data_IF_399427126135
#
_entry.id   IF_399427126135
#
_cell.length_a   1.000
_cell.length_b   1.000
_cell.length_c   1.000
_cell.angle_alpha   90.00
_cell.angle_beta   90.00
_cell.angle_gamma   90.00
#
_symmetry.space_group_name_H-M   'P 1'
#
loop_
_entity.id
_entity.type
_entity.pdbx_description
1 polymer ?
#
# COMPACT_ATOMS: atom_id res chain seq x y z
N UNK A 1 15.62 -45.25 30.49
CA UNK A 1 15.74 -43.85 30.55
C UNK A 1 15.06 -43.22 31.34
N UNK A 2 15.22 -42.72 32.53
CA UNK A 2 14.48 -41.56 32.73
C UNK A 2 14.58 -40.27 32.38
N UNK A 3 13.61 -39.69 31.55
CA UNK A 3 13.23 -38.39 31.06
C UNK A 3 13.64 -37.21 32.07
N UNK A 4 14.33 -36.86 32.87
CA UNK A 4 14.90 -35.12 33.67
C UNK A 4 13.74 -34.56 33.16
N UNK A 5 12.67 -33.80 33.86
CA UNK A 5 11.88 -33.06 33.53
C UNK A 5 12.59 -31.65 34.22
N UNK A 6 13.01 -30.71 32.95
CA UNK A 6 13.26 -29.64 33.87
C UNK A 6 13.13 -28.92 34.91
N UNK A 7 13.49 -28.10 35.98
CA UNK A 7 12.79 -27.73 36.86
C UNK A 7 12.10 -26.07 36.55
N UNK A 8 10.61 -26.36 37.19
CA UNK A 8 10.01 -25.19 37.32
C UNK A 8 10.56 -23.57 37.02
N UNK A 9 11.53 -23.09 37.62
CA UNK A 9 12.20 -22.04 37.86
C UNK A 9 12.87 -21.80 36.64
N UNK A 10 13.32 -22.35 35.39
CA UNK A 10 13.62 -21.98 34.24
C UNK A 10 12.95 -21.46 33.60
N UNK A 11 11.58 -21.80 33.33
CA UNK A 11 10.72 -21.79 32.81
C UNK A 11 10.06 -20.12 32.64
N UNK A 12 10.02 -19.88 33.95
CA UNK A 12 9.54 -18.81 34.78
C UNK A 12 10.66 -17.36 34.90
N UNK A 13 11.91 -17.71 34.45
CA UNK A 13 12.91 -17.04 34.04
C UNK A 13 13.01 -16.50 32.77
N UNK A 14 12.84 -17.52 31.84
CA UNK A 14 12.19 -17.25 29.90
C UNK A 14 11.24 -16.97 29.48
N UNK A 15 9.90 -16.61 30.93
CA UNK A 15 9.05 -16.05 30.20
C UNK A 15 9.09 -14.83 31.07
N UNK A 16 9.73 -14.15 31.74
CA UNK A 16 9.83 -13.09 32.08
C UNK A 16 11.29 -12.35 31.31
N UNK A 17 12.29 -13.00 30.97
CA UNK A 17 13.00 -12.33 29.79
C UNK A 17 12.56 -12.22 28.53
N UNK A 18 11.50 -12.64 27.77
CA UNK A 18 10.77 -12.57 26.78
C UNK A 18 9.66 -11.46 27.18
N UNK A 19 9.40 -11.11 28.22
CA UNK A 19 8.48 -9.80 28.51
C UNK A 19 8.99 -8.90 28.66
N UNK A 20 10.17 -8.49 29.43
CA UNK A 20 11.03 -7.44 29.18
C UNK A 20 11.77 -7.46 27.99
N UNK A 21 11.94 -8.66 27.21
CA UNK A 21 12.29 -7.91 26.00
C UNK A 21 11.60 -7.36 24.70
N UNK A 22 9.98 -7.88 25.40
CA UNK A 22 8.68 -7.54 24.63
C UNK A 22 8.31 -5.96 24.86
N UNK A 23 8.86 -5.58 25.78
CA UNK A 23 8.71 -4.45 26.77
C UNK A 23 9.73 -3.21 25.99
N UNK A 24 10.96 -3.61 25.58
CA UNK A 24 12.40 -3.12 24.25
C UNK A 24 11.75 -2.67 23.24
N UNK A 25 10.85 -3.65 22.42
CA UNK A 25 10.68 -4.00 20.74
C UNK A 25 9.36 -2.96 20.85
N UNK A 26 8.86 -2.05 21.74
CA UNK A 26 7.67 -0.85 20.97
C UNK A 26 8.26 0.57 21.02
N UNK A 27 9.26 0.89 21.72
CA UNK A 27 9.85 2.33 21.36
C UNK A 27 10.27 3.29 20.15
N UNK A 28 10.50 2.82 19.35
CA UNK A 28 11.13 3.34 18.24
C UNK A 28 10.18 3.72 16.82
N UNK A 29 9.26 3.45 17.18
CA UNK A 29 8.23 3.64 15.88
C UNK A 29 7.59 5.31 16.43
N UNK A 30 8.34 6.29 15.13
CA UNK A 30 7.72 7.38 15.04
C UNK A 30 6.19 7.69 14.65
N UNK A 31 5.27 7.61 15.26
CA UNK A 31 4.32 7.96 15.38
C UNK A 31 3.36 9.61 15.14
N UNK A 32 3.06 10.00 13.48
CA UNK A 32 3.02 11.05 13.52
C UNK A 32 1.60 11.12 12.74
N UNK A 33 0.77 10.37 13.09
CA UNK A 33 -0.97 10.34 12.59
C UNK A 33 -1.50 11.45 12.76
N UNK A 34 -2.38 11.87 12.34
CA UNK A 34 -3.22 13.04 12.43
C UNK A 34 -4.71 12.67 11.95
N UNK A 35 -5.22 11.53 11.04
CA UNK A 35 -6.45 11.15 11.16
C UNK A 35 -7.26 11.00 12.33
N UNK A 36 -8.69 10.18 11.92
CA UNK A 36 -9.43 9.80 13.34
C UNK A 36 -9.07 8.47 13.84
N UNK A 37 -8.93 8.98 15.19
CA UNK A 37 -8.09 7.73 16.20
C UNK A 37 -9.15 7.62 17.68
N UNK A 38 -10.33 6.79 17.56
CA UNK A 38 -11.12 6.84 18.30
C UNK A 38 -10.63 6.20 19.49
N UNK A 39 -10.64 6.72 20.62
CA UNK A 39 -10.46 6.60 22.09
C UNK A 39 -10.97 5.11 22.56
N UNK A 40 -12.24 4.60 22.11
CA UNK A 40 -13.16 4.12 22.67
C UNK A 40 -13.48 3.09 21.38
N UNK A 41 -14.76 2.34 21.49
CA UNK A 41 -15.12 1.36 20.53
C UNK A 41 -16.16 2.72 19.69
N UNK A 42 -16.12 2.38 18.29
CA UNK A 42 -16.64 3.50 18.00
C UNK A 42 -17.35 2.76 16.82
N UNK A 43 -18.57 3.08 16.77
CA UNK A 43 -19.54 2.08 15.89
C UNK A 43 -19.61 2.86 14.36
N UNK A 44 -19.27 2.38 13.63
CA UNK A 44 -19.36 3.13 12.25
C UNK A 44 -20.22 3.30 11.74
N UNK A 45 -20.59 5.30 11.41
CA UNK A 45 -21.33 5.59 10.91
C UNK A 45 -22.11 4.99 9.47
N UNK A 46 -23.50 5.00 9.21
CA UNK A 46 -24.36 4.74 7.60
C UNK A 46 -25.08 5.92 7.23
N UNK A 47 -24.60 6.41 6.33
CA UNK A 47 -24.76 7.46 5.11
C UNK A 47 -24.97 7.07 3.84
N UNK A 48 -26.07 7.79 3.69
CA UNK A 48 -27.36 7.04 2.27
C UNK A 48 -25.94 7.93 1.20
N UNK A 49 -25.46 7.23 0.28
CA UNK A 49 -24.75 7.32 -0.93
C UNK A 49 -25.24 8.63 -1.46
N UNK A 50 -26.21 8.84 -2.13
CA UNK A 50 -26.91 10.37 -2.46
C UNK A 50 -27.02 11.48 -1.82
N UNK A 51 -27.04 11.23 -0.22
CA UNK A 51 -26.89 12.59 0.16
C UNK A 51 -25.53 13.03 0.36
N UNK A 52 -24.43 12.53 -0.32
CA UNK A 52 -23.34 12.93 -0.31
C UNK A 52 -22.92 13.10 -1.46
N UNK A 53 -21.81 14.80 -1.55
CA UNK A 53 -20.97 14.87 -2.74
C UNK A 53 -20.07 14.40 -3.04
N UNK A 54 -19.13 14.54 -3.72
CA UNK A 54 -17.61 14.02 -4.01
C UNK A 54 -16.52 14.79 -2.99
N UNK A 55 -17.40 16.19 -2.97
CA UNK A 55 -16.35 17.04 -2.03
C UNK A 55 -16.79 16.57 -0.75
N UNK A 56 -17.89 16.44 -0.16
CA UNK A 56 -18.26 16.11 1.22
C UNK A 56 -18.01 14.97 1.49
N UNK A 57 -17.82 13.61 0.57
CA UNK A 57 -17.08 12.21 1.18
C UNK A 57 -15.60 12.37 0.74
N UNK A 58 -14.76 13.18 0.73
CA UNK A 58 -13.76 13.50 0.73
C UNK A 58 -13.33 14.25 1.82
N UNK A 59 -13.87 15.11 2.45
CA UNK A 59 -13.77 16.81 3.47
C UNK A 59 -14.04 15.95 4.72
N UNK A 60 -15.19 15.33 4.68
CA UNK A 60 -16.00 14.59 6.23
C UNK A 60 -14.77 13.12 6.42
N UNK A 61 -14.60 11.83 5.59
CA UNK A 61 -13.90 10.80 5.74
C UNK A 61 -13.06 10.69 5.30
N UNK A 62 -12.41 10.67 3.54
CA UNK A 62 -11.30 10.58 3.60
C UNK A 62 -9.91 11.17 4.10
N UNK A 63 -10.07 12.55 3.59
CA UNK A 63 -9.41 13.67 4.63
C UNK A 63 -9.06 13.48 5.88
N UNK A 64 -9.54 12.95 6.86
CA UNK A 64 -9.60 12.32 7.83
C UNK A 64 -9.47 10.56 8.32
N UNK A 65 -9.34 10.07 7.15
CA UNK A 65 -9.14 8.66 7.42
C UNK A 65 -10.39 7.97 8.26
N UNK A 66 -11.73 8.54 8.56
CA UNK A 66 -12.62 8.26 9.30
C UNK A 66 -13.80 6.83 8.22
N UNK A 67 -13.90 6.00 8.85
CA UNK A 67 -14.44 4.71 8.41
C UNK A 67 -15.70 5.05 7.89
N UNK A 68 -16.45 4.68 7.31
CA UNK A 68 -18.05 4.98 6.79
C UNK A 68 -18.33 3.82 6.08
N UNK A 69 -19.95 3.54 6.10
CA UNK A 69 -20.56 2.63 5.54
C UNK A 69 -21.95 3.71 4.65
N UNK A 70 -21.40 3.53 3.17
CA UNK A 70 -22.15 4.04 2.32
C UNK A 70 -23.56 3.36 1.88
N UNK A 71 -24.69 3.91 2.18
CA UNK A 71 -25.82 2.64 2.29
C UNK A 71 -26.33 3.27 0.55
N UNK A 72 -27.23 2.64 0.53
CA UNK A 72 -27.99 2.68 -0.99
C UNK A 72 -27.34 2.66 -2.41
N UNK A 73 -26.09 1.91 -2.02
CA UNK A 73 -25.21 1.33 -2.83
C UNK A 73 -25.09 2.16 -4.58
N UNK A 74 -23.71 1.65 -4.70
CA UNK A 74 -24.00 2.09 -6.78
C UNK A 74 -24.68 1.77 -7.35
N UNK A 75 -25.82 1.67 -7.34
CA UNK A 75 -26.78 0.94 -8.03
C UNK A 75 -26.86 1.54 -9.46
N UNK A 76 -27.24 2.72 -9.68
CA UNK A 76 -27.11 3.35 -10.95
C UNK A 76 -25.91 3.48 -11.42
N UNK A 77 -24.84 3.15 -11.00
CA UNK A 77 -23.08 3.18 -11.95
C UNK A 77 -22.59 2.19 -11.79
N UNK A 78 -22.97 0.83 -10.85
CA UNK A 78 -22.38 -0.15 -10.81
C UNK A 78 -23.38 -1.65 -11.10
N UNK A 79 -23.60 -1.70 -12.58
CA UNK A 79 -24.54 -2.77 -13.24
C UNK A 79 -24.01 -3.92 -12.63
N UNK A 80 -23.20 -4.38 -12.31
CA UNK A 80 -22.49 -5.67 -11.67
C UNK A 80 -23.33 -6.03 -10.30
N UNK A 81 -24.10 -5.37 -9.24
CA UNK A 81 -25.43 -5.21 -8.56
C UNK A 81 -26.42 -6.18 -8.27
N UNK A 82 -26.58 -5.71 -9.95
CA UNK A 82 -28.02 -6.36 -10.95
C UNK A 82 -27.56 -7.22 -11.56
N UNK A 83 -26.18 -7.83 -12.37
CA UNK A 83 -25.76 -9.11 -13.17
C UNK A 83 -24.99 -9.99 -12.75
N UNK A 84 -24.65 -9.67 -11.78
CA UNK A 84 -23.39 -10.75 -11.13
C UNK A 84 -24.01 -11.76 -10.50
N UNK A 85 -24.69 -12.93 -10.93
CA UNK A 85 -24.94 -14.17 -10.48
C UNK A 85 -24.12 -14.83 -11.30
N UNK A 86 -24.04 -16.09 -10.67
CA UNK A 86 -22.66 -17.40 -10.76
C UNK A 86 -22.84 -17.43 -12.29
N UNK A 87 -23.97 -17.73 -12.83
CA UNK A 87 -24.54 -18.20 -14.33
C UNK A 87 -23.72 -16.67 -15.20
N UNK A 88 -24.27 -15.64 -15.33
CA UNK A 88 -23.50 -14.43 -15.54
C UNK A 88 -21.52 -14.38 -15.50
N UNK A 89 -21.39 -14.65 -14.25
CA UNK A 89 -20.01 -14.71 -14.22
C UNK A 89 -19.46 -15.80 -15.05
N UNK A 90 -19.88 -16.97 -15.05
CA UNK A 90 -19.05 -18.22 -16.13
C UNK A 90 -19.42 -17.72 -17.22
N UNK A 91 -20.70 -16.90 -17.78
CA UNK A 91 -20.33 -16.63 -19.22
C UNK A 91 -19.77 -15.69 -19.61
N UNK A 92 -19.22 -14.53 -18.66
CA UNK A 92 -18.17 -13.72 -19.10
C UNK A 92 -16.70 -13.59 -18.91
N UNK A 93 -16.20 -14.78 -17.78
CA UNK A 93 -15.21 -14.60 -17.70
C UNK A 93 -14.75 -16.08 -16.89
N UNK A 94 -15.46 -16.97 -17.21
CA UNK A 94 -15.46 -18.21 -17.03
C UNK A 94 -14.08 -18.99 -17.96
N UNK A 95 -13.34 -18.41 -18.47
CA UNK A 95 -12.15 -18.63 -19.31
C UNK A 95 -10.93 -18.50 -18.67
N UNK A 96 -11.68 -17.17 -17.85
CA UNK A 96 -10.09 -16.37 -17.20
C UNK A 96 -9.10 -17.45 -16.43
N UNK A 97 -8.41 -17.60 -15.95
CA UNK A 97 -7.31 -18.26 -15.56
C UNK A 97 -7.25 -17.18 -14.02
N UNK A 98 -7.29 -17.92 -12.78
CA UNK A 98 -7.55 -17.28 -12.01
C UNK A 98 -6.90 -18.28 -10.68
N UNK A 99 -5.85 -17.39 -9.44
CA UNK A 99 -5.14 -18.05 -8.31
C UNK A 99 -6.33 -17.71 -7.42
N UNK A 100 -6.98 -19.31 -7.10
CA UNK A 100 -7.29 -19.32 -5.94
C UNK A 100 -6.65 -19.54 -4.58
N UNK A 101 -6.89 -19.07 -3.51
CA UNK A 101 -6.17 -19.66 -2.14
C UNK A 101 -7.01 -20.63 -1.35
N UNK A 102 -6.24 -21.86 -1.09
CA UNK A 102 -7.10 -23.19 -0.34
C UNK A 102 -6.37 -22.98 0.84
N UNK A 103 -7.35 -23.46 1.63
CA UNK A 103 -6.93 -24.15 3.41
C UNK A 103 -6.77 -24.96 3.33
N UNK A 104 -6.17 -25.93 4.09
CA UNK A 104 -5.67 -27.25 4.19
C UNK A 104 -6.63 -28.25 5.09
N UNK A 105 -7.34 -27.60 5.94
CA UNK A 105 -8.75 -27.46 7.30
C UNK A 105 -9.20 -26.63 7.83
N UNK A 106 -10.43 -26.76 8.32
CA UNK A 106 -11.09 -25.67 9.07
C UNK A 106 -10.35 -24.64 9.75
N UNK A 107 -9.74 -25.40 10.46
CA UNK A 107 -9.06 -24.19 11.51
C UNK A 107 -7.83 -24.07 10.61
N UNK A 108 -7.81 -23.83 9.67
CA UNK A 108 -6.18 -22.78 8.96
C UNK A 108 -7.09 -21.62 8.31
N UNK A 109 -6.80 -20.55 8.23
CA UNK A 109 -6.87 -19.60 7.67
C UNK A 109 -6.72 -18.85 6.13
N UNK A 110 -7.47 -18.35 5.62
CA UNK A 110 -6.93 -17.79 4.30
C UNK A 110 -6.10 -16.57 4.47
N UNK A 111 -5.04 -15.65 3.76
CA UNK A 111 -4.24 -15.14 4.20
C UNK A 111 -2.62 -15.86 4.03
N UNK A 112 -2.62 -16.70 3.78
CA UNK A 112 -1.30 -17.58 3.73
C UNK A 112 -1.06 -17.78 2.43
N UNK A 113 -0.80 -17.58 1.64
CA UNK A 113 -0.72 -17.74 0.06
C UNK A 113 -0.21 -18.63 -0.80
N UNK A 114 -1.30 -19.87 -0.02
CA UNK A 114 -1.33 -20.73 -0.71
C UNK A 114 -2.39 -20.83 -2.12
N UNK A 115 -1.37 -20.72 -2.71
CA UNK A 115 -2.94 -20.39 -4.24
C UNK A 115 -2.65 -21.83 -5.25
N UNK A 116 -3.89 -21.90 -6.02
CA UNK A 116 -4.17 -22.94 -6.94
C UNK A 116 -4.57 -22.28 -8.07
N UNK A 117 -4.01 -22.75 -9.15
CA UNK A 117 -4.12 -21.95 -10.34
C UNK A 117 -5.60 -22.70 -11.16
N UNK A 118 -6.75 -21.73 -11.28
CA UNK A 118 -7.53 -22.65 -12.14
C UNK A 118 -8.22 -21.83 -13.38
N UNK A 119 -9.47 -21.93 -14.07
CA UNK A 119 -10.47 -21.27 -14.27
C UNK A 119 -11.24 -20.72 -13.62
N UNK A 120 -11.67 -19.57 -13.78
CA UNK A 120 -12.87 -19.21 -13.00
C UNK A 120 -14.16 -19.83 -12.94
N UNK A 121 -14.40 -20.12 -14.14
CA UNK A 121 -15.80 -21.37 -14.52
C UNK A 121 -15.67 -22.44 -13.14
N UNK A 122 -14.24 -23.27 -13.23
CA UNK A 122 -14.51 -24.28 -12.82
C UNK A 122 -14.25 -23.64 -11.37
N UNK A 123 -13.61 -22.80 -10.68
CA UNK A 123 -14.33 -22.12 -9.14
C UNK A 123 -15.49 -21.99 -8.83
N UNK A 124 -16.36 -21.14 -9.74
CA UNK A 124 -17.82 -21.37 -9.41
C UNK A 124 -18.50 -22.88 -9.29
N UNK A 125 -18.07 -23.63 -10.09
CA UNK A 125 -18.51 -24.75 -9.74
C UNK A 125 -18.05 -25.41 -8.46
N UNK A 126 -17.44 -25.32 -8.27
CA UNK A 126 -16.23 -25.59 -6.75
C UNK A 126 -17.22 -25.17 -5.55
N UNK A 127 -17.84 -23.65 -5.84
CA UNK A 127 -18.31 -23.29 -5.02
C UNK A 127 -20.07 -23.62 -4.73
N UNK A 128 -20.77 -24.00 -6.33
CA UNK A 128 -21.95 -24.18 -5.91
C UNK A 128 -21.51 -25.88 -5.56
N UNK A 129 -20.60 -26.70 -5.62
CA UNK A 129 -20.82 -27.97 -4.78
C UNK A 129 -20.79 -27.78 -2.89
N UNK A 130 -20.85 -26.72 -3.04
CA UNK A 130 -20.55 -25.89 -1.63
C UNK A 130 -18.97 -26.02 -0.65
N UNK A 131 -18.26 -25.84 -1.50
CA UNK A 131 -16.74 -26.04 -1.05
C UNK A 131 -16.87 -24.78 -0.64
N UNK A 132 -15.46 -24.74 0.71
CA UNK A 132 -15.72 -23.50 1.95
C UNK A 132 -14.29 -23.40 2.34
N UNK A 133 -13.37 -24.41 1.49
CA UNK A 133 -12.00 -24.28 1.75
C UNK A 133 -10.95 -23.37 0.31
N UNK A 134 -11.90 -22.77 -0.51
CA UNK A 134 -11.57 -21.82 -1.51
C UNK A 134 -11.88 -20.60 -1.34
N UNK A 135 -11.18 -19.93 -1.70
CA UNK A 135 -11.18 -18.08 -1.62
C UNK A 135 -10.76 -17.56 -2.88
N UNK A 136 -11.54 -16.81 -4.06
CA UNK A 136 -10.67 -16.20 -4.59
C UNK A 136 -10.51 -14.64 -3.95
N UNK A 137 -8.95 -14.61 -4.02
CA UNK A 137 -8.58 -13.01 -3.26
C UNK A 137 -7.98 -12.10 -4.49
N UNK A 138 -6.88 -11.40 -4.38
CA UNK A 138 -6.83 -10.46 -4.71
C UNK A 138 -5.25 -11.08 -6.11
N UNK A 139 -5.69 -10.74 -7.35
CA UNK A 139 -4.78 -11.31 -8.48
C UNK A 139 -3.60 -10.56 -8.40
N UNK A 140 -2.68 -11.09 -9.33
CA UNK A 140 -1.92 -11.01 -9.50
C UNK A 140 -1.36 -10.22 -10.98
N UNK A 141 -0.81 -8.58 -10.90
CA UNK A 141 -1.26 -8.13 -12.19
C UNK A 141 0.66 -7.77 -12.48
N UNK A 142 1.56 -7.36 -13.29
CA UNK A 142 2.06 -7.18 -13.65
C UNK A 142 2.86 -5.30 -13.07
N UNK A 143 3.47 -5.15 -12.76
CA UNK A 143 4.28 -3.97 -12.26
C UNK A 143 5.39 -3.11 -12.35
N UNK A 144 5.15 -1.80 -13.17
CA UNK A 144 6.45 -1.17 -13.24
C UNK A 144 6.89 -0.58 -11.96
N UNK A 145 7.99 0.53 -12.23
CA UNK A 145 8.79 0.81 -11.57
C UNK A 145 7.77 1.85 -10.94
N UNK A 146 6.44 2.23 -11.62
CA UNK A 146 5.72 3.55 -10.87
C UNK A 146 4.01 2.92 -10.71
N UNK A 147 4.38 1.74 -10.86
CA UNK A 147 2.49 1.09 -10.32
C UNK A 147 2.44 -0.29 -11.36
N UNK A 148 1.08 -0.66 -10.84
CA UNK A 148 0.95 -1.76 -11.63
C UNK A 148 0.61 -1.50 -13.15
N UNK A 149 0.67 -1.99 -14.65
CA UNK A 149 0.27 -1.98 -15.66
C UNK A 149 -1.23 -2.13 -16.17
N UNK A 150 -2.31 -2.71 -15.04
CA UNK A 150 -3.33 -2.75 -15.31
C UNK A 150 -4.25 -2.22 -13.71
N UNK A 151 -5.27 -1.84 -14.45
CA UNK A 151 -6.68 -1.18 -13.34
C UNK A 151 -6.62 -2.73 -12.33
N UNK A 152 -6.66 -3.53 -13.04
CA UNK A 152 -7.56 -4.78 -13.18
C UNK A 152 -6.70 -6.30 -13.35
N UNK A 153 -6.76 -7.76 -12.63
CA UNK A 153 -6.30 -8.70 -12.90
C UNK A 153 -7.73 -9.78 -13.12
N UNK A 154 -7.47 -10.65 -13.62
CA UNK A 154 -8.48 -11.83 -14.08
C UNK A 154 -8.87 -11.76 -12.79
N UNK A 155 -10.95 -11.87 -12.79
CA UNK A 155 -11.49 -12.13 -13.56
C UNK A 155 -12.52 -10.50 -14.02
N UNK A 156 -12.18 -9.65 -13.09
CA UNK A 156 -12.52 -8.48 -13.24
C UNK A 156 -12.17 -7.56 -14.18
N UNK A 157 -11.22 -8.19 -15.25
CA UNK A 157 -10.94 -7.87 -16.21
C UNK A 157 -11.85 -7.71 -17.81
N UNK A 158 -12.39 -9.30 -17.64
CA UNK A 158 -13.75 -9.64 -18.34
C UNK A 158 -15.05 -8.49 -18.11
N UNK A 159 -14.98 -8.13 -16.59
CA UNK A 159 -16.25 -8.31 -16.19
C UNK A 159 -16.19 -5.97 -15.96
N UNK A 160 -15.34 -5.90 -16.25
CA UNK A 160 -14.99 -3.94 -16.37
C UNK A 160 -16.03 -3.19 -16.55
N UNK A 161 -16.91 -3.74 -18.07
CA UNK A 161 -17.95 -3.03 -18.14
C UNK A 161 -19.04 -3.11 -17.85
N UNK A 162 -19.36 -4.05 -16.73
CA UNK A 162 -20.42 -3.57 -15.21
C UNK A 162 -19.67 -2.88 -14.16
N UNK A 163 -18.44 -2.37 -14.17
CA UNK A 163 -18.09 -1.75 -13.18
C UNK A 163 -17.59 -0.10 -13.43
N UNK A 164 -18.43 0.85 -12.52
CA UNK A 164 -17.97 2.11 -12.78
C UNK A 164 -15.99 2.46 -12.65
N UNK A 165 -15.24 2.95 -13.67
CA UNK A 165 -14.02 2.94 -13.91
C UNK A 165 -13.54 4.24 -13.11
N UNK A 166 -14.76 4.81 -12.20
CA UNK A 166 -14.30 6.00 -11.62
C UNK A 166 -15.87 6.51 -10.89
N UNK A 167 -16.43 5.82 -9.87
CA UNK A 167 -17.57 5.78 -9.16
C UNK A 167 -17.61 7.65 -9.07
N UNK A 168 -18.83 8.60 -9.75
CA UNK A 168 -18.88 9.99 -9.57
C UNK A 168 -18.30 10.69 -8.05
N UNK A 169 -18.81 10.07 -6.88
CA UNK A 169 -18.38 9.68 -5.30
C UNK A 169 -16.73 10.18 -5.32
N UNK A 170 -15.65 9.73 -6.17
CA UNK A 170 -14.46 9.69 -6.11
C UNK A 170 -13.96 11.01 -6.28
N UNK A 171 -14.84 12.09 -6.94
CA UNK A 171 -14.37 13.40 -7.18
C UNK A 171 -12.68 13.45 -8.32
N UNK A 172 -11.91 13.72 -7.41
CA UNK A 172 -10.84 13.86 -7.71
C UNK A 172 -9.85 12.84 -7.16
N UNK A 173 -10.20 11.37 -6.77
CA UNK A 173 -9.60 10.45 -6.30
C UNK A 173 -9.62 9.24 -7.58
N UNK A 174 -8.40 8.67 -7.54
CA UNK A 174 -8.04 7.40 -8.47
C UNK A 174 -8.56 6.59 -8.40
N UNK A 175 -8.71 5.53 -8.77
CA UNK A 175 -8.85 4.27 -8.80
C UNK A 175 -7.33 3.64 -8.52
N UNK A 176 -7.04 2.88 -7.81
CA UNK A 176 -5.37 2.26 -8.04
C UNK A 176 -5.60 0.89 -8.50
N UNK A 177 -6.80 0.06 -7.95
CA UNK A 177 -7.14 -1.19 -8.09
C UNK A 177 -8.06 -1.83 -8.46
N UNK A 178 -9.05 -2.45 -9.28
CA UNK A 178 -9.87 -3.43 -8.93
C UNK A 178 -9.89 -4.76 -8.65
N UNK A 179 -10.36 -5.40 -7.51
CA UNK A 179 -10.47 -6.89 -7.16
C UNK A 179 -11.72 -7.57 -6.71
N UNK A 180 -11.72 -8.06 -6.69
CA UNK A 180 -12.97 -9.39 -6.22
C UNK A 180 -12.62 -10.31 -5.76
N UNK A 181 -13.24 -10.31 -4.34
CA UNK A 181 -13.43 -11.28 -3.32
C UNK A 181 -14.77 -12.09 -3.17
N UNK A 182 -13.79 -13.89 -3.29
CA UNK A 182 -15.21 -14.62 -3.38
C UNK A 182 -14.75 -15.58 -2.90
N UNK A 183 -15.87 -16.10 -2.11
CA UNK A 183 -15.72 -17.50 -1.54
C UNK A 183 -17.14 -17.71 -0.86
N UNK A 184 -17.27 -19.02 -0.10
CA UNK A 184 -18.20 -20.11 0.66
C UNK A 184 -18.38 -20.01 2.12
N UNK A 185 -18.45 -19.63 3.49
CA UNK A 185 -18.87 -19.92 4.39
C UNK A 185 -19.92 -20.07 5.11
N UNK A 186 -20.16 -21.59 5.95
CA UNK A 186 -21.21 -22.03 6.90
C UNK A 186 -20.88 -20.83 8.01
N UNK A 187 -20.08 -21.30 8.49
CA UNK A 187 -19.23 -21.46 9.81
C UNK A 187 -18.64 -19.66 10.14
N UNK A 188 -18.33 -18.97 8.92
CA UNK A 188 -17.29 -17.92 8.70
C UNK A 188 -16.11 -18.17 8.63
N UNK A 189 -15.21 -17.60 7.73
CA UNK A 189 -13.83 -17.33 7.31
C UNK A 189 -13.04 -16.11 7.63
N UNK A 190 -11.79 -15.81 7.87
CA UNK A 190 -11.08 -15.14 7.90
C UNK A 190 -10.02 -15.10 6.98
N UNK A 191 -9.70 -13.44 6.56
CA UNK A 191 -8.36 -13.33 5.99
C UNK A 191 -7.42 -12.54 7.05
N UNK A 192 -7.34 -13.20 8.36
CA UNK A 192 -6.33 -12.27 9.14
C UNK A 192 -6.48 -10.82 9.27
N UNK A 193 -6.05 -10.32 10.57
CA UNK A 193 -5.74 -9.30 10.95
C UNK A 193 -4.50 -8.05 9.89
N UNK A 194 -4.89 -7.49 9.08
CA UNK A 194 -3.79 -6.53 8.19
C UNK A 194 -4.35 -4.97 7.69
N UNK A 195 -3.34 -4.24 7.18
CA UNK A 195 -3.43 -2.86 6.36
C UNK A 195 -3.13 -3.34 4.81
N UNK A 196 -3.41 -2.26 4.17
CA UNK A 196 -3.46 -1.73 2.68
C UNK A 196 -3.20 -0.51 2.76
N UNK A 197 -2.22 -0.88 1.68
CA UNK A 197 -1.57 0.52 1.14
C UNK A 197 -2.40 1.86 0.35
N UNK A 198 -3.15 1.77 0.15
CA UNK A 198 -4.15 2.78 0.00
C UNK A 198 -5.49 2.48 0.26
N UNK A 199 -6.38 3.87 0.19
CA UNK A 199 -7.99 3.48 0.44
C UNK A 199 -9.03 2.90 -0.51
N UNK A 200 -9.64 1.90 0.53
CA UNK A 200 -10.18 0.91 -0.08
C UNK A 200 -11.35 1.53 -0.18
N UNK A 201 -12.50 1.26 -1.09
CA UNK A 201 -14.03 0.59 -1.12
C UNK A 201 -14.40 -0.49 -1.36
N UNK A 202 -14.99 -0.72 -0.28
CA UNK A 202 -15.76 -2.27 -0.20
C UNK A 202 -17.15 -2.52 -0.69
N UNK A 203 -17.35 -2.78 -1.73
CA UNK A 203 -18.97 -3.20 -2.24
C UNK A 203 -18.90 -4.44 -2.09
N UNK A 204 -20.07 -4.69 -0.99
CA UNK A 204 -20.49 -5.58 -0.77
C UNK A 204 -21.72 -6.52 -1.47
N UNK A 205 -21.21 -7.65 -2.23
CA UNK A 205 -22.16 -8.01 -3.24
C UNK A 205 -23.13 -9.14 -3.01
N UNK A 206 -23.09 -10.34 -2.04
CA UNK A 206 -23.25 -11.38 -1.52
C UNK A 206 -23.07 -11.50 -0.17
N UNK A 207 -23.85 -11.95 0.43
CA UNK A 207 -23.48 -12.54 1.86
C UNK A 207 -23.50 -11.72 2.73
N UNK A 208 -22.46 -11.93 3.53
CA UNK A 208 -21.96 -11.13 5.20
C UNK A 208 -20.59 -11.12 5.30
N UNK A 209 -20.09 -9.91 5.43
CA UNK A 209 -18.38 -9.91 5.99
C UNK A 209 -18.79 -8.79 7.42
N UNK A 210 -18.12 -9.18 8.46
CA UNK A 210 -17.70 -8.44 9.87
C UNK A 210 -16.47 -7.72 9.56
N UNK A 211 -16.60 -6.24 9.63
CA UNK A 211 -15.33 -5.81 9.71
C UNK A 211 -14.55 -5.63 11.35
N UNK A 212 -13.67 -5.47 11.51
CA UNK A 212 -12.91 -4.76 13.16
C UNK A 212 -11.90 -4.20 11.90
N UNK A 213 -11.65 -2.51 12.32
CA UNK A 213 -10.98 -1.65 11.67
C UNK A 213 -10.21 -1.18 13.38
N UNK A 214 -8.73 -0.88 13.38
CA UNK A 214 -8.12 -0.38 13.76
C UNK A 214 -7.57 0.94 13.70
N UNK A 215 -7.16 2.05 14.26
CA UNK A 215 -6.61 3.31 13.64
C UNK A 215 -4.90 2.71 13.53
N UNK A 216 -4.16 3.49 12.66
CA UNK A 216 -2.99 3.32 12.69
C UNK A 216 -2.37 3.52 13.12
N UNK A 217 -2.39 4.51 14.19
CA UNK A 217 -2.04 4.80 15.24
C UNK A 217 -1.91 4.07 16.23
N UNK A 218 -2.75 2.58 16.65
CA UNK A 218 -2.84 1.63 17.31
C UNK A 218 -1.91 0.54 16.64
N UNK A 219 -1.25 0.69 15.30
CA UNK A 219 -0.66 -0.07 15.06
C UNK A 219 0.87 -0.51 15.37
N UNK A 220 1.65 0.01 16.37
CA UNK A 220 2.93 -0.56 17.49
C UNK A 220 1.81 -1.43 18.90
N UNK A 221 0.50 -1.60 19.09
CA UNK A 221 0.03 -2.32 19.62
C UNK A 221 -0.44 -3.82 19.33
N UNK A 222 -0.45 -4.14 17.71
CA UNK A 222 -1.02 -5.06 16.90
C UNK A 222 0.58 -6.12 16.56
N UNK A 223 0.53 -7.03 16.66
CA UNK A 223 1.30 -8.23 16.47
C UNK A 223 1.76 -8.80 15.02
N UNK A 224 2.06 -7.18 14.42
CA UNK A 224 2.76 -7.16 12.45
C UNK A 224 3.75 -8.42 12.61
N UNK A 225 3.90 -8.77 11.13
CA UNK A 225 4.95 -9.57 11.45
C UNK A 225 6.01 -9.26 11.18
N UNK A 226 6.56 -7.62 10.79
CA UNK A 226 7.68 -6.85 10.82
C UNK A 226 7.55 -5.50 11.99
N UNK A 227 8.32 -5.26 12.14
CA UNK A 227 8.50 -3.80 13.49
C UNK A 227 8.09 -2.68 12.72
N UNK A 228 6.83 -1.91 12.78
CA UNK A 228 6.55 -0.31 12.47
C UNK A 228 7.58 0.14 12.58
N UNK A 229 8.16 1.15 11.59
CA UNK A 229 9.39 1.82 11.30
C UNK A 229 8.89 3.73 11.85
N UNK A 230 7.96 3.82 11.03
CA UNK A 230 6.85 5.19 10.90
C UNK A 230 5.59 4.86 10.78
N UNK A 231 4.89 6.19 11.32
CA UNK A 231 3.05 6.10 10.88
C UNK A 231 3.14 7.57 10.56
N UNK A 232 2.92 7.86 9.35
CA UNK A 232 3.10 9.18 8.73
C UNK A 232 1.62 9.79 8.96
N UNK A 233 1.82 11.38 8.68
CA UNK A 233 0.28 12.04 8.88
C UNK A 233 -0.86 11.85 8.80
N UNK A 234 -1.01 11.08 7.05
CA UNK A 234 -1.66 10.14 6.63
C UNK A 234 -2.39 9.12 6.68
N UNK A 235 -1.58 8.39 7.87
CA UNK A 235 -1.77 6.71 8.33
C UNK A 235 -0.90 5.96 7.54
N UNK A 236 0.13 6.08 6.51
CA UNK A 236 0.59 5.79 6.07
C UNK A 236 1.79 4.82 6.94
N UNK A 237 2.16 3.47 6.80
CA UNK A 237 2.59 2.63 7.91
C UNK A 237 2.99 2.43 7.17
N UNK A 238 4.65 2.67 7.37
CA UNK A 238 6.30 2.08 7.03
C UNK A 238 6.58 1.06 7.41
N UNK A 239 7.20 -0.30 7.64
CA UNK A 239 8.14 -0.97 8.14
C UNK A 239 9.79 -0.68 7.91
N UNK A 240 9.98 0.61 7.17
CA UNK A 240 11.17 0.99 6.84
C UNK A 240 11.49 2.63 6.66
N UNK A 241 12.84 3.16 7.23
CA UNK A 241 12.51 4.57 7.49
C UNK A 241 13.23 4.74 6.00
N UNK A 242 12.91 6.40 5.78
CA UNK A 242 13.36 6.49 4.48
C UNK A 242 11.86 6.92 3.45
N UNK A 243 11.03 6.21 3.69
CA UNK A 243 9.71 5.91 3.15
C UNK A 243 9.32 7.21 3.37
N UNK A 244 8.51 8.27 2.23
CA UNK A 244 7.94 9.68 2.76
C UNK A 244 6.69 8.94 2.24
N UNK A 245 5.48 10.16 3.61
CA UNK A 245 3.80 9.83 3.44
C UNK A 245 3.35 9.62 1.98
N UNK A 246 3.78 9.93 0.85
CA UNK A 246 3.29 9.67 -0.60
C UNK A 246 3.47 8.06 -0.83
N UNK A 247 4.26 8.00 -0.25
CA UNK A 247 4.90 6.36 -0.42
C UNK A 247 6.16 6.10 -1.13
N UNK A 248 6.63 7.20 -1.53
CA UNK A 248 7.91 7.12 -1.93
C UNK A 248 8.87 6.90 -1.75
N UNK A 249 10.05 6.28 -1.75
CA UNK A 249 11.46 6.46 -1.10
C UNK A 249 12.23 7.79 -1.32
N UNK A 250 12.39 8.48 -0.60
CA UNK A 250 12.95 9.89 -0.44
C UNK A 250 14.19 9.94 -0.85
N UNK A 251 15.37 9.11 -1.51
CA UNK A 251 16.39 8.93 -2.29
C UNK A 251 15.86 8.85 -3.20
N UNK A 252 14.66 8.46 -3.81
CA UNK A 252 14.51 8.35 -5.33
C UNK A 252 13.87 9.41 -5.71
N UNK A 253 12.75 9.93 -5.02
CA UNK A 253 12.28 11.59 -5.24
C UNK A 253 13.66 12.34 -5.37
N UNK A 254 14.33 12.46 -4.31
CA UNK A 254 15.81 13.55 -4.68
C UNK A 254 16.28 13.44 -5.70
N UNK A 255 16.88 11.78 -6.12
CA UNK A 255 17.45 11.72 -7.22
C UNK A 255 16.92 12.06 -8.41
N UNK A 256 15.31 11.64 -8.45
CA UNK A 256 14.54 12.71 -9.68
C UNK A 256 14.49 13.82 -9.46
N UNK A 257 14.18 14.17 -8.95
CA UNK A 257 14.12 15.91 -8.45
C UNK A 257 16.02 16.34 -9.05
N UNK A 258 17.50 16.32 -8.46
CA UNK A 258 18.36 16.27 -8.88
C UNK A 258 18.25 16.50 -10.42
N UNK A 259 17.88 15.03 -11.00
CA UNK A 259 18.09 14.95 -12.95
C UNK A 259 17.33 16.28 -13.33
N UNK A 260 16.27 16.30 -12.55
CA UNK A 260 15.13 17.73 -13.27
C UNK A 260 16.10 18.99 -13.33
N UNK A 261 16.82 19.17 -12.23
CA UNK A 261 17.30 20.32 -12.49
C UNK A 261 18.70 20.48 -13.33
N UNK A 262 19.56 19.28 -13.30
CA UNK A 262 20.50 19.08 -13.67
C UNK A 262 20.04 18.82 -15.56
N UNK A 263 19.04 18.75 -15.86
CA UNK A 263 18.45 18.40 -17.01
C UNK A 263 17.95 19.95 -17.61
N UNK A 264 17.32 20.54 -16.73
CA UNK A 264 16.80 22.32 -16.79
C UNK A 264 18.04 22.98 -17.16
N UNK A 265 19.05 22.65 -16.05
CA UNK A 265 20.80 23.47 -16.28
C UNK A 265 20.97 23.14 -17.78
N UNK A 266 21.57 22.50 -18.45
CA UNK A 266 21.46 21.46 -19.27
C UNK A 266 21.25 22.29 -20.40
N UNK A 267 19.72 21.84 -20.86
CA UNK A 267 19.09 22.63 -21.45
C UNK A 267 19.01 24.10 -21.49
N UNK A 268 19.28 25.15 -20.61
CA UNK A 268 19.72 26.61 -20.59
C UNK A 268 20.77 27.18 -20.96
N UNK A 269 21.81 25.99 -21.14
CA UNK A 269 23.35 26.32 -20.93
C UNK A 269 23.30 25.66 -22.79
N UNK A 270 21.95 24.75 -23.52
CA UNK A 270 22.64 24.73 -24.66
C UNK A 270 22.05 25.78 -25.64
N UNK A 271 20.87 26.50 -25.14
CA UNK A 271 19.88 27.18 -25.54
C UNK A 271 20.98 28.84 -25.79
N UNK A 272 21.25 29.07 -24.51
CA UNK A 272 22.54 30.11 -24.10
C UNK A 272 23.52 30.21 -25.67
N UNK A 273 24.23 28.95 -25.37
CA UNK A 273 25.43 28.74 -26.59
C UNK A 273 24.55 28.85 -28.07
N UNK A 274 23.60 28.31 -28.07
CA UNK A 274 22.66 28.40 -29.74
C UNK A 274 22.48 29.96 -29.48
N UNK A 275 21.56 30.70 -29.14
CA UNK A 275 21.20 32.11 -29.40
C UNK A 275 22.29 33.28 -29.32
N UNK A 276 23.33 33.26 -29.21
CA UNK A 276 24.58 33.92 -29.50
C UNK A 276 24.25 35.23 -28.82
N UNK A 277 23.33 35.93 -28.12
CA UNK A 277 22.95 37.08 -27.22
C UNK A 277 22.90 37.07 -25.99
N UNK A 278 24.13 37.79 -24.90
CA UNK A 278 24.15 37.78 -23.55
C UNK A 278 22.96 38.51 -23.13
N UNK A 279 22.37 37.73 -22.59
CA UNK A 279 20.84 38.41 -21.59
C UNK A 279 21.00 37.85 -20.21
N UNK A 280 21.23 38.65 -19.43
CA UNK A 280 21.48 38.72 -18.36
C UNK A 280 20.21 38.08 -17.56
N UNK A 281 19.27 38.26 -17.65
CA UNK A 281 18.22 36.93 -17.17
C UNK A 281 17.97 35.64 -17.37
N UNK A 282 18.65 35.31 -18.99
CA UNK A 282 19.45 33.67 -18.71
C UNK A 282 20.67 33.39 -18.21
N UNK A 283 21.52 34.35 -18.30
CA UNK A 283 22.69 34.06 -17.33
C UNK A 283 22.30 33.81 -15.97
N UNK A 284 21.34 34.83 -15.59
CA UNK A 284 20.94 34.51 -13.85
C UNK A 284 20.39 33.09 -13.88
N UNK A 285 19.09 32.48 -14.84
CA UNK A 285 18.73 30.98 -14.62
C UNK A 285 19.23 30.24 -14.41
N UNK A 286 20.69 30.54 -15.09
CA UNK A 286 21.67 29.66 -14.99
C UNK A 286 21.71 29.04 -14.01
N UNK A 287 22.83 30.37 -13.33
CA UNK A 287 22.84 30.25 -12.52
C UNK A 287 22.58 29.56 -10.77
N UNK A 288 21.08 30.18 -11.23
CA UNK A 288 19.77 29.59 -10.27
C UNK A 288 19.59 27.97 -10.65
N UNK A 289 19.69 27.63 -11.28
CA UNK A 289 20.00 26.42 -11.69
C UNK A 289 20.78 25.41 -11.16
N UNK A 290 22.19 26.20 -11.30
CA UNK A 290 23.51 25.73 -10.82
C UNK A 290 23.85 25.61 -9.60
N UNK A 291 22.72 26.90 -9.01
CA UNK A 291 23.09 26.95 -7.27
C UNK A 291 21.95 25.31 -6.69
N UNK A 292 21.00 25.22 -7.50
CA UNK A 292 20.04 24.55 -7.02
C UNK A 292 20.70 22.95 -7.18
N UNK A 293 21.01 22.94 -8.13
CA UNK A 293 21.96 21.56 -8.52
C UNK A 293 22.89 21.13 -7.36
N UNK A 294 23.53 22.02 -7.05
CA UNK A 294 24.87 22.01 -5.76
C UNK A 294 23.80 22.03 -4.39
N UNK A 295 22.91 22.24 -4.49
CA UNK A 295 21.97 21.87 -3.50
C UNK A 295 21.51 21.09 -3.13
N UNK A 296 21.13 20.08 -3.98
CA UNK A 296 20.63 19.14 -4.20
C UNK A 296 21.63 18.20 -3.96
N UNK A 297 23.08 17.74 -4.73
CA UNK A 297 24.22 17.15 -4.55
C UNK A 297 24.52 17.34 -2.76
N UNK A 298 24.74 18.35 -2.21
CA UNK A 298 24.97 18.16 -1.30
C UNK A 298 23.79 17.14 0.02
N UNK A 299 22.96 17.85 -0.44
CA UNK A 299 21.79 17.21 0.48
C UNK A 299 22.40 15.66 0.28
N UNK A 300 22.07 15.10 -0.98
CA UNK A 300 21.99 13.71 -1.10
C UNK A 300 23.37 13.02 -0.52
N UNK A 301 24.30 13.52 -0.31
CA UNK A 301 25.49 13.35 0.32
C UNK A 301 25.84 12.75 1.94
N UNK A 302 24.93 13.37 2.84
CA UNK A 302 24.81 13.02 3.87
C UNK A 302 24.56 11.63 4.27
N UNK A 303 23.92 10.76 3.55
CA UNK A 303 23.39 9.79 3.86
C UNK A 303 23.81 8.22 3.47
N UNK A 304 25.11 8.07 3.01
CA UNK A 304 26.13 7.21 2.98
C UNK A 304 27.76 7.47 3.07
N UNK A 305 28.38 7.43 4.12
CA UNK A 305 29.31 7.11 4.36
C UNK A 305 30.05 5.80 5.29
N UNK A 306 29.38 4.84 4.05
CA UNK A 306 30.50 2.67 4.20
C UNK A 306 31.12 2.94 2.60
N UNK A 307 32.34 3.85 2.96
CA UNK A 307 33.35 3.89 1.96
C UNK A 307 34.92 3.91 2.76
N UNK A 308 36.32 3.12 2.31
CA UNK A 308 37.05 3.14 3.14
C UNK A 308 37.89 3.68 3.51
N UNK A 309 38.68 3.79 4.51
CA UNK A 309 39.63 4.49 4.87
C UNK A 309 40.90 5.01 3.98
N UNK A 310 40.80 6.32 4.10
CA UNK A 310 41.92 6.69 3.32
C UNK A 310 43.40 6.66 4.20
N UNK A 311 44.03 6.44 3.59
CA UNK A 311 45.65 5.83 4.35
C UNK A 311 46.45 6.98 3.43
N UNK A 312 47.02 7.99 4.29
CA UNK A 312 47.74 8.92 3.62
C UNK A 312 49.19 8.35 2.72
N UNK A 313 49.42 9.56 1.38
CA UNK A 313 50.26 9.07 0.42
C UNK A 313 50.56 10.14 -0.37
N UNK A 314 51.52 10.73 -0.37
CA UNK A 314 51.95 12.02 -1.09
C UNK A 314 52.04 11.86 -2.41
N UNK A 315 51.81 13.05 -3.42
CA UNK A 315 52.44 13.71 -4.58
C UNK A 315 52.09 13.20 -5.41
N UNK A 316 51.47 13.59 -6.67
CA UNK A 316 51.72 14.09 -8.10
C UNK A 316 50.87 14.05 -9.26
N UNK A 317 51.19 15.05 -10.63
CA UNK A 317 49.93 15.37 -11.17
C UNK A 317 50.09 14.22 -12.00
N UNK A 318 48.89 14.22 -13.18
CA UNK A 318 48.57 13.44 -14.26
C UNK A 318 47.61 13.33 -15.22
N UNK A 319 47.35 14.14 -16.42
CA UNK A 319 46.04 14.02 -16.88
C UNK A 319 45.37 12.74 -17.24
N UNK A 320 44.05 12.40 -17.24
CA UNK A 320 42.91 11.46 -17.89
C UNK A 320 42.12 12.22 -18.28
N UNK A 321 41.91 12.58 -19.54
CA UNK A 321 41.30 12.09 -20.77
C UNK A 321 39.75 11.82 -20.28
N UNK A 322 39.00 12.96 -20.20
CA UNK A 322 37.34 12.42 -20.45
C UNK A 322 36.70 11.55 -21.96
N UNK A 323 36.56 10.52 -22.22
CA UNK A 323 35.89 10.02 -23.23
C UNK A 323 34.22 10.25 -23.38
N UNK A 324 34.17 11.33 -24.33
CA UNK A 324 32.73 11.32 -24.47
C UNK A 324 31.69 10.40 -24.90
N UNK A 325 30.87 10.15 -24.21
CA UNK A 325 29.33 9.70 -24.83
C UNK A 325 28.37 10.58 -25.71
N UNK A 326 28.57 10.31 -27.05
CA UNK A 326 27.43 11.09 -28.14
C UNK A 326 26.13 10.71 -27.72
N UNK A 327 25.56 11.82 -27.02
CA UNK A 327 23.87 12.39 -27.09
C UNK A 327 23.48 12.06 -28.59
N UNK A 328 22.94 10.77 -29.30
CA UNK A 328 21.93 10.96 -30.63
C UNK A 328 20.60 12.33 -30.52
N UNK A 329 20.80 13.20 -31.24
CA UNK A 329 20.06 14.02 -31.88
C UNK A 329 18.41 13.68 -31.91
N UNK A 330 17.52 13.99 -31.50
CA UNK A 330 16.26 13.77 -32.09
C UNK A 330 15.75 15.42 -31.87
N UNK A 331 15.24 16.02 -33.02
CA UNK A 331 15.28 17.65 -32.55
C UNK A 331 13.81 17.89 -32.51
N UNK A 332 13.56 18.57 -31.39
CA UNK A 332 12.05 19.34 -31.11
C UNK A 332 10.82 19.34 -32.50
N UNK A 333 9.91 19.72 -31.92
CA UNK A 333 8.60 20.51 -32.24
C UNK A 333 7.86 20.51 -30.90
N UNK A 334 8.21 21.68 -30.17
CA UNK A 334 7.25 21.99 -29.26
C UNK A 334 6.34 23.13 -29.83
N UNK A 335 4.61 23.05 -29.93
CA UNK A 335 3.98 24.41 -29.81
C UNK A 335 2.86 24.20 -29.00
N UNK A 336 2.84 24.95 -27.64
CA UNK A 336 2.63 25.29 -26.46
C UNK A 336 0.99 26.28 -26.88
N UNK A 337 -0.41 25.23 -27.30
CA UNK A 337 -1.33 26.36 -27.41
C UNK A 337 -2.32 25.51 -26.10
N UNK A 338 -2.72 25.93 -25.16
CA UNK A 338 -3.64 26.12 -24.09
C UNK A 338 -5.36 25.68 -25.08
N UNK A 339 -5.53 24.64 -24.77
CA UNK A 339 -7.23 24.59 -24.93
C UNK A 339 -7.81 22.98 -24.03
N UNK A 340 -8.04 22.51 -22.89
CA UNK A 340 -8.87 21.91 -22.47
C UNK A 340 -10.27 21.30 -22.40
N UNK A 341 -10.24 21.20 -23.63
CA UNK A 341 -11.71 20.64 -23.24
C UNK A 341 -12.00 19.88 -24.23
N UNK A 342 -12.65 18.66 -24.32
CA UNK A 342 -13.42 17.28 -24.75
C UNK A 342 -13.03 16.00 -25.83
N UNK A 343 -12.86 15.10 -25.17
CA UNK A 343 -13.40 13.75 -25.63
C UNK A 343 -12.45 13.34 -26.88
N UNK A 344 -12.01 11.63 -27.66
CA UNK A 344 -12.27 10.78 -27.50
C UNK A 344 -10.82 9.68 -27.86
N UNK A 345 -11.38 8.16 -27.80
CA UNK A 345 -10.92 6.62 -27.93
C UNK A 345 -10.83 6.90 -29.42
N UNK A 346 -9.60 6.80 -29.61
CA UNK A 346 -9.22 6.06 -30.21
C UNK A 346 -8.04 4.99 -30.20
N UNK A 347 -8.06 3.98 -30.90
CA UNK A 347 -7.16 2.76 -30.29
C UNK A 347 -5.41 2.59 -31.09
N UNK A 348 -4.64 2.38 -30.44
CA UNK A 348 -3.54 1.90 -30.59
C UNK A 348 -2.88 0.56 -30.58
N UNK A 349 -2.51 -0.41 -31.97
CA UNK A 349 -2.11 -1.35 -31.38
C UNK A 349 -0.40 -1.52 -30.69
N UNK A 350 -0.15 -2.62 -30.40
CA UNK A 350 0.71 -2.48 -29.34
C UNK A 350 2.32 -2.94 -30.55
N UNK A 351 3.08 -1.86 -30.36
CA UNK A 351 4.79 -2.22 -30.46
C UNK A 351 5.62 -3.28 -30.04
N UNK A 352 6.37 -4.16 -30.83
CA UNK A 352 7.24 -5.18 -30.31
C UNK A 352 8.19 -4.16 -29.45
N UNK A 353 8.47 -5.52 -28.71
CA UNK A 353 9.72 -5.05 -27.20
C UNK A 353 11.03 -5.28 -27.94
N UNK A 354 11.72 -4.34 -27.58
CA UNK A 354 13.47 -4.70 -27.62
C UNK A 354 13.58 -4.39 -26.20
N UNK A 355 14.47 -5.69 -25.66
CA UNK A 355 14.91 -5.34 -24.36
C UNK A 355 16.56 -4.90 -24.14
N UNK A 356 15.86 -3.73 -23.34
CA UNK A 356 17.36 -3.01 -22.61
C UNK A 356 17.37 -3.25 -21.34
N UNK A 357 18.34 -4.24 -20.92
CA UNK A 357 18.70 -4.52 -19.60
C UNK A 357 19.79 -3.26 -19.06
N UNK A 358 19.05 -2.52 -18.55
CA UNK A 358 19.94 -1.52 -17.46
C UNK A 358 19.31 -1.20 -16.05
N UNK A 359 19.89 -1.81 -15.23
CA UNK A 359 20.00 -2.05 -13.54
C UNK A 359 19.57 -0.87 -12.98
N UNK A 360 18.25 -0.63 -12.72
CA UNK A 360 17.62 0.39 -11.63
C UNK A 360 16.51 -0.20 -10.93
N UNK A 361 17.12 -0.77 -9.88
CA UNK A 361 16.37 -1.35 -8.91
C UNK A 361 15.42 -0.25 -7.94
N UNK A 362 14.29 -0.21 -8.90
CA UNK A 362 13.04 -0.16 -8.38
C UNK A 362 12.10 -0.96 -7.99
N UNK A 363 11.80 -1.38 -6.62
CA UNK A 363 10.74 -2.12 -5.88
C UNK A 363 10.78 -3.37 -6.41
N UNK A 364 11.07 -4.53 -6.44
CA UNK A 364 10.41 -6.36 -6.53
C UNK A 364 9.09 -5.57 -5.99
N UNK A 365 7.67 -5.95 -6.73
CA UNK A 365 6.65 -6.77 -5.42
C UNK A 365 7.29 -7.50 -4.54
N UNK A 366 7.00 -7.53 -2.98
CA UNK A 366 7.16 -8.48 -2.29
C UNK A 366 6.19 -9.36 -2.73
N UNK A 367 6.88 -10.38 -3.70
CA UNK A 367 6.52 -11.29 -3.82
C UNK A 367 6.60 -12.61 -2.83
N UNK A 368 5.60 -12.50 -1.59
CA UNK A 368 5.74 -12.85 -0.76
C UNK A 368 6.21 -14.73 -0.55
N UNK A 369 7.25 -15.51 -0.39
CA UNK A 369 7.29 -16.97 -1.06
C UNK A 369 6.03 -17.20 -0.04
N UNK A 370 5.55 -18.87 -1.06
CA UNK A 370 4.62 -19.57 -0.58
C UNK A 370 4.51 -20.07 0.74
N UNK A 371 3.44 -19.56 1.61
CA UNK A 371 3.87 -19.93 2.98
C UNK A 371 4.18 -19.18 4.24
N UNK A 372 4.76 -17.68 3.50
CA UNK A 372 4.89 -16.42 4.59
C UNK A 372 4.21 -15.72 4.70
N UNK A 373 4.12 -14.65 5.58
CA UNK A 373 2.66 -13.41 5.93
C UNK A 373 3.30 -12.59 5.19
N UNK A 374 2.95 -11.69 4.39
CA UNK A 374 3.40 -10.14 4.02
C UNK A 374 3.33 -9.42 5.12
N UNK A 375 4.51 -8.18 5.61
CA UNK A 375 5.01 -7.98 6.74
C UNK A 375 3.19 -6.66 7.38
N UNK A 376 2.65 -6.71 6.26
CA UNK A 376 1.19 -6.02 7.31
C UNK A 376 0.43 -6.49 7.86
N UNK A 377 0.65 -8.30 7.71
CA UNK A 377 -0.42 -9.04 8.55
C UNK A 377 0.01 -8.68 10.10
N UNK A 378 -0.32 -9.04 10.83
CA UNK A 378 -0.96 -9.77 12.06
C UNK A 378 -0.58 -11.01 12.30
N UNK A 379 0.33 -11.23 13.03
CA UNK A 379 0.82 -13.20 13.31
C UNK A 379 -0.09 -13.61 13.77
N UNK A 380 -0.86 -12.99 14.83
CA UNK A 380 -1.99 -13.36 15.56
C UNK A 380 -3.14 -12.73 15.11
N UNK A 381 -4.06 -14.03 14.75
CA UNK A 381 -5.88 -12.93 14.50
C UNK A 381 -6.24 -12.34 16.00
N UNK A 382 -7.46 -11.54 15.95
CA UNK A 382 -7.61 -10.85 17.05
C UNK A 382 -8.72 -11.68 17.29
N UNK A 383 -8.77 -12.98 17.02
CA UNK A 383 -10.09 -14.17 16.90
C UNK A 383 -10.30 -14.66 18.12
N UNK A 384 -9.12 -14.56 19.01
CA UNK A 384 -9.48 -14.82 20.42
C UNK A 384 -10.71 -13.81 21.15
N UNK A 385 -11.71 -13.41 20.31
CA UNK A 385 -12.48 -12.54 20.87
C UNK A 385 -14.02 -12.74 20.50
N UNK A 386 -14.63 -14.17 21.10
CA UNK A 386 -15.99 -13.80 21.05
C UNK A 386 -16.35 -13.33 20.06
N UNK A 387 -17.24 -13.09 19.31
CA UNK A 387 -18.31 -12.83 18.51
C UNK A 387 -19.57 -12.34 20.00
N UNK A 388 -20.01 -10.94 19.79
CA UNK A 388 -20.76 -10.88 20.93
C UNK A 388 -22.16 -11.34 20.25
N UNK A 389 -22.84 -11.78 21.23
CA UNK A 389 -24.55 -12.28 20.13
C UNK A 389 -24.82 -11.10 19.70
N UNK A 390 -26.04 -11.29 18.95
CA UNK A 390 -26.64 -10.43 17.51
C UNK A 390 -27.81 -9.60 19.09
N UNK A 391 -27.99 -8.38 19.00
CA UNK A 391 -28.19 -7.04 19.52
C UNK A 391 -28.53 -7.24 20.60
N UNK A 392 -28.41 -6.59 21.80
CA UNK A 392 -29.08 -7.02 23.17
C UNK A 392 -28.09 -7.48 24.34
N UNK A 393 -27.00 -7.23 24.59
CA UNK A 393 -25.76 -7.27 25.58
C UNK A 393 -24.77 -7.05 25.55
N UNK A 394 -25.09 -5.61 26.41
CA UNK A 394 -23.78 -4.97 26.70
C UNK A 394 -22.52 -5.58 27.57
N UNK A 395 -21.36 -5.41 27.47
CA UNK A 395 -20.29 -6.55 28.07
C UNK A 395 -19.65 -7.42 27.42
N UNK A 396 -18.71 -7.19 26.37
CA UNK A 396 -17.52 -7.66 26.23
C UNK A 396 -15.85 -6.86 26.30
N UNK A 397 -15.01 -6.32 27.02
CA UNK A 397 -14.44 -5.74 26.64
C UNK A 397 -13.17 -6.96 25.81
N UNK A 398 -12.97 -6.25 24.61
CA UNK A 398 -11.88 -6.85 24.09
C UNK A 398 -10.89 -7.02 24.21
N UNK A 399 -9.74 -7.87 25.02
CA UNK A 399 -8.34 -7.70 25.64
C UNK A 399 -7.70 -6.99 24.47
N UNK A 400 -7.58 -6.29 23.63
CA UNK A 400 -6.56 -5.12 23.17
C UNK A 400 -6.99 -3.98 24.20
N UNK A 401 -8.28 -3.73 23.98
CA UNK A 401 -9.03 -2.46 24.71
C UNK A 401 -8.37 -2.84 26.13
N UNK A 402 -8.26 -4.26 26.59
CA UNK A 402 -8.33 -3.87 28.15
C UNK A 402 -6.31 -3.33 28.69
N UNK A 403 -5.56 -4.04 27.61
CA UNK A 403 -4.51 -3.20 27.46
C UNK A 403 -4.39 -1.83 27.20
N UNK A 404 -4.75 -1.72 26.46
CA UNK A 404 -5.19 0.02 26.50
C UNK A 404 -5.31 0.62 27.98
N UNK A 405 -6.20 -0.09 28.35
CA UNK A 405 -6.21 0.87 29.52
C UNK A 405 -5.09 0.83 30.76
N UNK A 406 -4.79 -0.63 31.07
CA UNK A 406 -3.61 -0.86 31.79
C UNK A 406 -2.20 0.12 31.56
N UNK A 407 -2.34 0.68 30.21
CA UNK A 407 -1.30 1.08 29.89
C UNK A 407 -1.47 2.99 30.42
N UNK A 408 -2.87 2.96 30.37
CA UNK A 408 -3.04 4.28 30.11
C UNK A 408 -3.04 4.95 31.52
N UNK A 409 -3.35 3.92 32.41
CA UNK A 409 -3.82 3.84 33.70
C UNK A 409 -2.21 3.73 34.79
N UNK A 410 -1.46 3.30 34.10
CA UNK A 410 0.78 3.47 34.23
C UNK A 410 0.95 4.85 33.93
N UNK A 411 0.49 5.19 32.69
CA UNK A 411 0.61 6.44 32.67
C UNK A 411 0.45 7.54 33.00
N UNK A 412 -0.51 7.66 33.25
CA UNK A 412 -1.66 8.52 34.25
C UNK A 412 -0.77 8.53 35.91
N UNK A 413 -0.62 7.48 36.36
CA UNK A 413 -0.39 7.33 37.75
C UNK A 413 0.94 7.52 37.86
N UNK A 414 1.99 8.09 37.16
CA UNK A 414 3.38 7.82 36.89
C UNK A 414 3.54 9.76 36.91
N UNK A 415 2.19 10.86 37.00
CA UNK A 415 2.23 12.16 36.60
C UNK A 415 1.65 12.52 37.94
N UNK A 416 1.20 11.85 38.45
CA UNK A 416 0.82 12.75 40.06
C UNK A 416 1.67 12.19 41.31
N UNK A 417 2.96 11.26 41.19
CA UNK A 417 3.78 10.91 42.26
C UNK A 417 5.16 11.38 41.53
N UNK A 418 4.62 12.69 40.87
CA UNK A 418 6.39 13.51 41.39
C UNK A 418 6.45 14.83 41.49
#
# INVERSE_FOLDING_TARGET
>A
MKHRKKPRRQRDEQIFTNRAERGKRCQDAVVTYKGFSPDVFWPIEGVPLASLSAGDFFYQFVKWRMPVVLTDSLSGEFKGLQRWTNSYLRQRAGDSFVDVEHRRNDFDQFGEGRKVRMAFGAFLDELDKGREDLYLTTQTIDETGTGPVSLTGHPASALLADVPLRPKLFGHLLPYQYNVWMGQSRAGTTSGLHHDFHDNLYVLLRGRKVFRLYSPDKAHQLDTTCNVSVIHPNGLICYQKGIGEDGAPRAAVHQWKLGRVCQRYSDLQRTASQHGCEDSRRDAAIQEADDECATYMTMGGSASRCGPRRTQGTHSLGRHHMVAHECASVAADDDAEDDFDTLTAEEDEPATSTQDKDGSSSRPPQVVPEGEKPPSFCRRNTVDRHLPPAPGLTDNPDPIWQQYHQAIHSEQTSLHCA
#
